data_IF_414137957983
#
_entry.id   IF_414137957983
#
_cell.length_a   1.000
_cell.length_b   1.000
_cell.length_c   1.000
_cell.angle_alpha   90.00
_cell.angle_beta   90.00
_cell.angle_gamma   90.00
#
_symmetry.space_group_name_H-M   'P 1'
#
loop_
_entity.id
_entity.type
_entity.pdbx_description
1 polymer ?
#
# COMPACT_ATOMS: atom_id res chain seq x y z
N UNK A 1 -0.94 29.86 -44.54
CA UNK A 1 -0.89 30.25 -43.00
C UNK A 1 -1.66 29.85 -42.11
N UNK A 2 -2.56 29.24 -42.06
CA UNK A 2 -3.32 29.01 -40.96
C UNK A 2 -3.29 27.16 -40.51
N UNK A 3 -2.67 26.37 -41.87
CA UNK A 3 -2.68 25.05 -41.37
C UNK A 3 -1.10 24.89 -40.13
N UNK A 4 0.08 25.88 -40.30
CA UNK A 4 1.19 25.62 -39.06
C UNK A 4 0.69 26.19 -37.76
N UNK A 5 -0.51 26.98 -37.53
CA UNK A 5 -1.11 27.63 -36.57
C UNK A 5 -1.81 26.07 -35.61
N UNK A 6 -2.47 25.09 -36.54
CA UNK A 6 -2.85 24.12 -35.92
C UNK A 6 -1.74 22.94 -35.41
N UNK A 7 -0.31 22.83 -36.07
CA UNK A 7 0.27 22.12 -35.56
C UNK A 7 0.75 22.58 -34.11
N UNK A 8 0.82 23.89 -34.08
CA UNK A 8 1.37 24.38 -32.59
C UNK A 8 0.71 24.11 -31.73
N UNK A 9 -0.50 23.84 -31.82
CA UNK A 9 -1.57 23.88 -30.82
C UNK A 9 -1.71 22.56 -30.38
N UNK A 10 -1.66 21.46 -31.33
CA UNK A 10 -1.72 20.19 -31.01
C UNK A 10 -0.37 19.74 -30.23
N UNK A 11 1.27 20.42 -30.36
CA UNK A 11 2.22 20.78 -29.34
C UNK A 11 1.58 21.40 -27.90
N UNK A 12 1.29 21.95 -28.22
CA UNK A 12 1.31 22.82 -26.94
C UNK A 12 0.47 21.56 -25.79
N UNK A 13 -0.64 20.80 -25.86
CA UNK A 13 -1.30 20.23 -25.39
C UNK A 13 -0.66 18.65 -24.76
N UNK A 14 0.52 18.50 -25.50
CA UNK A 14 1.21 17.61 -24.95
C UNK A 14 2.54 17.58 -23.34
N UNK A 15 2.47 18.84 -23.65
CA UNK A 15 3.45 19.33 -22.51
C UNK A 15 2.75 19.18 -21.29
N UNK A 16 1.85 18.73 -20.51
CA UNK A 16 1.61 18.77 -19.74
C UNK A 16 1.66 17.33 -18.54
N UNK A 17 2.24 16.36 -19.38
CA UNK A 17 2.63 15.15 -19.11
C UNK A 17 4.08 15.06 -18.93
N UNK A 18 4.75 15.65 -17.87
CA UNK A 18 6.17 15.59 -17.12
C UNK A 18 6.47 16.17 -15.96
N UNK A 19 5.47 16.25 -14.93
CA UNK A 19 6.34 16.86 -13.45
C UNK A 19 5.41 15.81 -12.17
N UNK A 20 6.03 14.59 -12.59
CA UNK A 20 5.94 13.79 -11.53
C UNK A 20 7.13 13.87 -10.92
N UNK A 21 7.08 13.85 -9.21
CA UNK A 21 8.12 14.21 -8.80
C UNK A 21 9.11 13.00 -8.59
N UNK A 22 10.77 13.34 -9.67
CA UNK A 22 11.42 12.26 -9.92
C UNK A 22 12.10 11.50 -8.94
N UNK A 23 12.05 11.99 -7.31
CA UNK A 23 12.71 11.02 -6.72
C UNK A 23 12.19 10.02 -6.12
N UNK A 24 11.05 9.66 -6.59
CA UNK A 24 9.98 8.44 -5.93
C UNK A 24 10.61 7.23 -6.96
N UNK A 25 10.83 7.75 -8.13
CA UNK A 25 11.31 6.89 -9.42
C UNK A 25 12.79 6.48 -8.95
N UNK A 26 13.41 6.90 -8.68
CA UNK A 26 15.26 6.44 -8.40
C UNK A 26 15.11 5.18 -7.92
N UNK A 27 14.44 5.22 -6.53
CA UNK A 27 14.36 3.95 -5.65
C UNK A 27 13.69 2.60 -6.30
N UNK A 28 12.82 2.87 -7.40
CA UNK A 28 11.91 1.65 -7.65
C UNK A 28 12.62 1.37 -9.09
N UNK A 29 13.92 1.99 -9.97
CA UNK A 29 14.76 1.20 -10.56
C UNK A 29 15.27 0.43 -10.45
N UNK A 30 15.78 0.79 -8.99
CA UNK A 30 16.67 -0.39 -8.26
C UNK A 30 16.73 -1.97 -7.94
N UNK A 31 15.48 -2.56 -8.60
CA UNK A 31 14.88 -3.74 -8.63
C UNK A 31 14.82 -4.22 -7.42
N UNK A 32 14.37 -5.88 -6.99
CA UNK A 32 13.30 -6.19 -6.31
C UNK A 32 13.91 -5.93 -4.81
N UNK A 33 14.86 -6.01 -4.84
CA UNK A 33 16.09 -6.01 -3.19
C UNK A 33 15.44 -4.35 -2.71
N UNK A 34 15.20 -3.59 -3.57
CA UNK A 34 14.98 -2.17 -3.12
C UNK A 34 13.60 -1.97 -2.67
N UNK A 35 12.46 -2.25 -4.03
CA UNK A 35 10.87 -2.11 -3.57
C UNK A 35 10.28 -3.06 -2.48
N UNK A 36 11.06 -4.27 -2.65
CA UNK A 36 10.60 -5.59 -1.54
C UNK A 36 11.12 -5.49 -0.03
N UNK A 37 12.19 -4.49 0.38
CA UNK A 37 12.27 -4.62 1.28
C UNK A 37 11.16 -3.98 2.35
N UNK A 38 10.15 -3.73 2.13
CA UNK A 38 9.10 -3.15 2.96
C UNK A 38 7.85 -2.75 2.23
N UNK A 39 6.58 -2.98 2.81
CA UNK A 39 5.17 -1.94 2.67
C UNK A 39 5.19 -0.75 1.91
N UNK A 40 5.81 0.29 2.17
CA UNK A 40 6.28 1.41 2.18
C UNK A 40 6.43 1.63 0.45
N UNK A 41 8.12 1.01 0.27
CA UNK A 41 8.70 1.33 -0.98
C UNK A 41 7.71 0.30 -1.87
N UNK A 42 7.35 -1.27 -1.29
CA UNK A 42 6.44 -1.67 -2.42
C UNK A 42 5.32 -0.93 -2.85
N UNK A 43 4.15 -0.21 -1.88
CA UNK A 43 2.82 0.48 -2.41
C UNK A 43 3.68 1.90 -3.12
N UNK A 44 4.86 2.44 -2.77
CA UNK A 44 4.97 3.85 -3.66
C UNK A 44 5.59 2.96 -5.24
N UNK A 45 6.59 2.03 -5.30
CA UNK A 45 6.88 1.62 -6.49
C UNK A 45 5.55 0.60 -6.91
N UNK A 46 4.03 0.51 -6.97
CA UNK A 46 3.25 -0.33 -7.03
C UNK A 46 3.57 -2.04 -7.45
N UNK A 47 4.88 -2.57 -6.37
CA UNK A 47 5.61 -3.81 -6.03
C UNK A 47 4.58 -4.29 -5.51
N UNK A 48 3.32 -4.19 -4.65
CA UNK A 48 2.93 -5.20 -3.69
C UNK A 48 2.57 -6.77 -3.93
N UNK A 49 2.02 -6.38 -5.01
CA UNK A 49 1.64 -7.92 -5.21
C UNK A 49 2.75 -8.85 -5.58
N UNK A 50 3.97 -8.03 -6.64
CA UNK A 50 4.80 -8.68 -6.77
C UNK A 50 6.25 -9.27 -5.37
N UNK A 51 5.76 -7.82 -4.60
CA UNK A 51 6.73 -8.82 -3.74
C UNK A 51 6.13 -9.63 -2.56
N UNK A 52 4.60 -9.37 -2.75
CA UNK A 52 4.19 -10.82 -1.80
C UNK A 52 4.59 -12.29 -2.50
N UNK A 53 4.00 -12.30 -3.81
CA UNK A 53 3.82 -13.93 -4.63
C UNK A 53 5.33 -13.84 -5.04
N UNK A 54 6.95 -13.61 -4.32
CA UNK A 54 8.04 -13.73 -4.86
C UNK A 54 9.18 -13.72 -3.45
N UNK A 55 8.69 -12.72 -2.70
CA UNK A 55 9.68 -12.41 -1.55
C UNK A 55 8.83 -12.59 0.03
N UNK A 56 7.91 -12.33 0.17
CA UNK A 56 7.52 -12.08 1.52
C UNK A 56 6.63 -13.24 1.77
N UNK A 57 6.47 -14.33 0.75
CA UNK A 57 5.92 -15.52 1.06
C UNK A 57 6.81 -16.86 1.62
N UNK A 58 8.24 -15.95 1.93
CA UNK A 58 9.16 -16.95 2.53
C UNK A 58 8.85 -16.63 3.92
N UNK A 59 9.07 -17.42 5.08
CA UNK A 59 8.90 -17.32 6.55
C UNK A 59 11.04 -16.91 6.55
N UNK A 60 10.61 -15.39 7.57
CA UNK A 60 12.03 -15.14 7.59
C UNK A 60 12.07 -15.17 8.97
N UNK A 61 11.26 -15.48 9.72
CA UNK A 61 11.24 -15.68 11.50
C UNK A 61 11.18 -16.57 11.96
N UNK A 62 12.33 -16.79 13.04
CA UNK A 62 11.75 -18.34 13.81
C UNK A 62 10.10 -18.52 13.83
N UNK A 63 9.83 -19.72 13.76
CA UNK A 63 8.04 -19.91 13.53
C UNK A 63 7.48 -19.59 14.86
N UNK A 64 6.16 -18.88 14.59
CA UNK A 64 5.69 -18.65 15.61
C UNK A 64 5.06 -19.52 16.23
N UNK A 65 4.80 -19.83 17.62
CA UNK A 65 3.96 -20.80 17.92
C UNK A 65 2.42 -21.22 17.82
N UNK A 66 2.53 -22.58 17.11
CA UNK A 66 0.83 -22.93 16.34
C UNK A 66 -0.01 -22.34 16.91
N UNK A 67 0.03 -22.18 18.28
CA UNK A 67 -1.21 -22.18 19.54
C UNK A 67 -1.49 -20.79 19.15
N UNK A 68 -0.17 -19.62 19.12
CA UNK A 68 -0.51 -18.03 19.15
C UNK A 68 -1.11 -17.64 17.74
N UNK A 69 -0.17 -18.55 16.56
CA UNK A 69 -0.96 -18.38 15.09
C UNK A 69 -2.38 -18.65 14.96
N UNK A 70 -2.59 -19.54 15.24
CA UNK A 70 -4.28 -20.02 15.53
C UNK A 70 -4.92 -19.55 15.92
N UNK A 71 -4.44 -18.31 16.89
CA UNK A 71 -5.78 -17.28 17.96
C UNK A 71 -5.59 -16.28 17.01
N UNK A 72 -4.63 -16.01 16.67
CA UNK A 72 -4.64 -14.50 15.84
C UNK A 72 -5.31 -15.01 14.78
N UNK A 73 -4.59 -15.95 13.95
CA UNK A 73 -5.63 -16.05 12.44
C UNK A 73 -7.55 -16.38 13.53
N UNK A 74 -8.20 -16.73 14.07
CA UNK A 74 -9.28 -17.02 14.69
C UNK A 74 -9.77 -15.52 14.83
N UNK A 75 -8.86 -14.49 15.94
CA UNK A 75 -9.95 -13.34 15.93
C UNK A 75 -9.20 -12.45 13.93
N UNK A 76 -8.72 -12.86 13.90
CA UNK A 76 -8.45 -11.63 12.22
C UNK A 76 -9.58 -12.39 11.44
N UNK A 77 -10.15 -13.63 11.45
CA UNK A 77 -11.17 -14.36 10.85
C UNK A 77 -12.43 -14.13 11.02
N UNK A 78 -12.66 -13.34 12.18
CA UNK A 78 -14.18 -13.15 12.54
C UNK A 78 -14.08 -11.13 12.46
N UNK A 79 -13.14 -10.70 12.72
CA UNK A 79 -13.13 -9.56 12.49
C UNK A 79 -13.44 -9.43 10.57
N UNK A 80 -12.91 -9.99 9.55
CA UNK A 80 -12.95 -10.30 8.53
C UNK A 80 -14.39 -10.87 7.95
N UNK A 81 -14.92 -11.01 8.83
CA UNK A 81 -16.41 -11.91 8.61
C UNK A 81 -17.26 -10.92 8.61
N UNK A 82 -17.21 -9.95 9.89
CA UNK A 82 -17.99 -8.86 10.53
C UNK A 82 -17.89 -8.08 8.78
N UNK A 83 -19.12 -7.47 8.33
CA UNK A 83 -19.26 -6.93 7.39
C UNK A 83 -18.94 -5.32 7.44
N UNK A 84 -17.65 -5.32 7.57
CA UNK A 84 -16.83 -4.01 7.95
C UNK A 84 -16.90 -3.70 6.87
N UNK A 85 -17.30 -2.29 6.20
CA UNK A 85 -16.86 -1.52 4.85
C UNK A 85 -14.88 -1.25 5.01
N UNK A 86 -14.21 -0.90 3.91
CA UNK A 86 -12.92 -0.13 3.83
C UNK A 86 -13.01 1.01 5.17
N UNK A 87 -14.01 1.59 4.68
CA UNK A 87 -14.19 3.06 5.12
C UNK A 87 -14.17 3.13 6.46
N UNK A 88 -15.17 2.07 7.30
CA UNK A 88 -15.62 1.85 8.57
C UNK A 88 -14.05 1.58 9.24
N UNK A 89 -12.97 0.41 8.70
CA UNK A 89 -11.57 0.05 9.00
C UNK A 89 -10.91 1.26 9.05
N UNK A 90 -10.75 2.09 8.34
CA UNK A 90 -9.98 3.55 8.04
C UNK A 90 -10.49 4.31 8.76
N UNK A 91 -11.26 4.68 9.41
CA UNK A 91 -11.87 5.41 10.73
C UNK A 91 -11.52 4.87 11.89
N UNK A 92 -11.47 3.90 11.67
CA UNK A 92 -11.04 2.78 13.23
C UNK A 92 -9.87 3.33 13.08
N UNK A 93 -8.62 3.29 12.05
CA UNK A 93 -7.61 3.53 12.18
C UNK A 93 -7.20 4.89 12.54
N UNK A 94 -7.97 5.32 11.67
CA UNK A 94 -7.76 7.15 11.95
C UNK A 94 -8.24 7.66 13.46
N UNK A 95 -8.75 6.97 14.11
CA UNK A 95 -9.36 7.33 15.31
C UNK A 95 -8.07 7.07 16.21
N UNK A 96 -7.17 5.59 15.72
CA UNK A 96 -6.83 5.36 16.51
C UNK A 96 -4.66 6.17 16.53
N UNK A 97 -5.29 7.14 15.50
CA UNK A 97 -3.68 7.69 14.87
C UNK A 97 -4.01 8.91 16.55
N UNK A 98 -5.20 9.15 16.37
CA UNK A 98 -5.76 10.28 17.37
C UNK A 98 -5.01 10.57 18.90
N UNK A 99 -4.79 9.22 19.13
CA UNK A 99 -4.39 9.05 20.32
C UNK A 99 -2.81 9.14 20.66
N UNK A 100 -1.98 9.81 19.36
CA UNK A 100 -0.88 10.15 19.48
C UNK A 100 -0.65 11.84 19.51
N UNK A 101 0.46 12.18 20.62
CA UNK A 101 0.21 13.02 20.96
C UNK A 101 1.08 14.55 20.32
N UNK A 102 1.92 14.04 19.36
CA UNK A 102 2.66 14.75 18.36
C UNK A 102 1.85 15.12 17.31
N UNK A 103 1.11 16.48 17.09
CA UNK A 103 0.68 16.43 15.29
C UNK A 103 1.75 15.75 14.88
N UNK A 104 3.14 15.66 14.00
CA UNK A 104 3.33 15.44 12.94
C UNK A 104 3.18 13.78 13.28
N UNK A 105 3.33 12.85 14.31
CA UNK A 105 3.17 11.96 14.29
C UNK A 105 1.29 11.37 14.04
N UNK A 106 0.89 12.15 14.01
CA UNK A 106 -0.97 12.08 13.93
C UNK A 106 -1.04 11.92 12.47
N UNK A 107 -0.01 13.23 12.13
CA UNK A 107 -0.38 13.18 10.16
C UNK A 107 -0.15 11.84 9.31
N UNK A 108 1.31 11.65 10.25
CA UNK A 108 2.10 10.59 9.52
C UNK A 108 1.59 9.07 9.52
N UNK A 109 0.86 8.82 11.01
CA UNK A 109 -0.32 8.25 10.88
C UNK A 109 -1.27 7.60 9.80
N UNK A 110 -2.30 8.81 9.64
CA UNK A 110 -3.61 9.43 8.77
C UNK A 110 -3.01 8.71 7.22
N UNK A 111 -1.82 9.53 7.28
CA UNK A 111 -0.94 8.80 5.76
C UNK A 111 -0.75 7.90 5.29
N UNK A 112 -0.03 7.08 6.60
CA UNK A 112 0.20 5.59 6.13
C UNK A 112 -0.99 4.98 6.53
N UNK A 113 -2.17 4.91 7.04
CA UNK A 113 -3.59 4.42 6.69
C UNK A 113 -4.15 4.69 5.35
N UNK A 114 -4.53 5.91 5.16
CA UNK A 114 -4.44 5.93 3.74
C UNK A 114 -4.08 5.17 2.75
N UNK A 115 -2.44 5.19 2.64
CA UNK A 115 -1.51 4.50 1.46
C UNK A 115 -1.52 3.18 1.44
N UNK A 116 -1.69 2.52 3.18
CA UNK A 116 -1.27 1.21 3.39
C UNK A 116 -2.40 0.31 3.29
N UNK A 117 -3.23 1.02 3.99
CA UNK A 117 -4.37 0.06 4.65
C UNK A 117 -4.76 -0.88 3.73
N UNK A 118 -5.27 0.11 2.12
CA UNK A 118 -5.85 -1.28 1.00
C UNK A 118 -5.33 -2.21 0.63
N UNK A 119 -3.63 -1.87 0.61
CA UNK A 119 -3.19 -3.23 0.69
C UNK A 119 -3.09 -3.80 1.62
N UNK A 120 -2.81 -3.86 2.94
CA UNK A 120 -2.85 -4.93 3.62
C UNK A 120 -4.06 -5.63 4.09
N UNK A 121 -5.28 -4.80 3.49
CA UNK A 121 -6.52 -5.73 3.56
C UNK A 121 -6.63 -6.37 2.23
N UNK A 122 -6.27 -6.09 1.26
CA UNK A 122 -6.17 -7.01 0.37
C UNK A 122 -5.22 -8.18 0.62
N UNK A 123 -3.86 -8.04 1.10
CA UNK A 123 -3.08 -9.24 1.38
C UNK A 123 -3.79 -10.02 2.53
N UNK A 124 -4.30 -9.62 3.39
CA UNK A 124 -4.99 -10.26 4.35
C UNK A 124 -6.33 -10.85 4.08
N UNK A 125 -7.00 -10.32 2.90
CA UNK A 125 -8.10 -11.11 1.86
C UNK A 125 -7.79 -12.24 1.40
N UNK A 126 -6.74 -11.97 0.65
CA UNK A 126 -5.95 -12.93 -0.14
C UNK A 126 -6.24 -14.27 0.60
N UNK A 127 -5.23 -14.24 1.40
CA UNK A 127 -4.17 -15.36 2.45
C UNK A 127 -5.52 -15.88 3.34
N UNK A 128 -6.77 -15.62 4.38
CA UNK A 128 -7.43 -15.93 4.69
C UNK A 128 -8.35 -16.34 3.59
N UNK A 129 -9.11 -15.79 2.51
CA UNK A 129 -9.58 -16.97 1.45
C UNK A 129 -9.06 -18.57 0.61
N UNK A 130 -7.80 -18.00 1.17
CA UNK A 130 -6.70 -19.53 0.74
C UNK A 130 -6.69 -20.36 1.43
N UNK A 131 -7.47 -20.49 2.93
CA UNK A 131 -7.39 -20.99 3.99
C UNK A 131 -8.41 -21.86 4.10
N UNK A 132 -9.59 -21.39 3.70
CA UNK A 132 -10.95 -21.72 3.57
C UNK A 132 -11.28 -22.36 2.79
#
# INVERSE_FOLDING_TARGET
MRRFAFLGVLCSLAAVALTTPLLLKKDCAKGPEVWCQNLRTASDCKAVKHCQQTVWNKPTVESIPCDLCKEVVRVVGKFLKNNETMDEISEYFNKVCEFLHEPELVDECKDMVESYLPNILDIVKSEFVSIH
#
